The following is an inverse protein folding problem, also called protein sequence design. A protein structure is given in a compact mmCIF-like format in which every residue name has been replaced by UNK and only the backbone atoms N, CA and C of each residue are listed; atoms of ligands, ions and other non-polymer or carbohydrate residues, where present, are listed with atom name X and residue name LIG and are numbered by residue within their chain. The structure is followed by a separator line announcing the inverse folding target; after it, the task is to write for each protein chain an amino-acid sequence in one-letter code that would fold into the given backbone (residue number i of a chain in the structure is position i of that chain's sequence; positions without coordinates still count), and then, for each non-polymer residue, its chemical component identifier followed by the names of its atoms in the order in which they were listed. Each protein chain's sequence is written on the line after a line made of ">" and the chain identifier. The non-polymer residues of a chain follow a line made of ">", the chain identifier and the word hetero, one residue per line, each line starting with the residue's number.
data_IF_374920311691
#
_entry.id   IF_374920311691
#
_cell.length_a   1.000
_cell.length_b   1.000
_cell.length_c   1.000
_cell.angle_alpha   90.00
_cell.angle_beta   90.00
_cell.angle_gamma   90.00
#
_symmetry.space_group_name_H-M   'P 1'
#
loop_
_entity.id
_entity.type
_entity.pdbx_description
1 polymer ?
#
# COMPACT_ATOMS: atom_id res chain seq x y z
N UNK A 1 33.74 9.61 -14.73
CA UNK A 1 32.43 10.91 -14.43
C UNK A 1 31.51 10.85 -13.22
N UNK A 2 31.30 11.90 -12.46
CA UNK A 2 31.11 11.98 -11.44
C UNK A 2 29.64 11.79 -11.05
N UNK A 3 28.94 10.42 -10.01
CA UNK A 3 28.08 10.49 -9.89
C UNK A 3 27.11 11.37 -9.44
N UNK A 4 26.32 12.42 -9.91
CA UNK A 4 25.61 12.82 -8.99
C UNK A 4 24.47 12.07 -8.25
N UNK A 5 25.11 11.81 -7.26
CA UNK A 5 23.82 11.42 -6.73
C UNK A 5 22.91 12.62 -5.93
N UNK A 6 21.94 12.72 -6.99
CA UNK A 6 20.46 13.60 -6.45
C UNK A 6 19.88 12.77 -4.80
N UNK A 7 19.58 13.27 -4.43
CA UNK A 7 19.43 13.16 -2.88
C UNK A 7 17.90 14.05 -3.52
N UNK A 8 17.13 13.35 -4.25
CA UNK A 8 15.60 14.42 -4.25
C UNK A 8 14.83 13.03 -3.08
N UNK A 9 15.49 13.68 -2.27
CA UNK A 9 14.54 13.98 -0.71
C UNK A 9 12.88 14.50 -0.92
N UNK A 10 12.39 13.50 -1.79
CA UNK A 10 10.96 14.12 -2.10
C UNK A 10 10.12 13.47 -0.95
N UNK A 11 10.07 14.38 0.35
CA UNK A 11 9.38 13.64 1.36
C UNK A 11 8.10 13.05 1.30
N UNK A 12 7.50 11.95 1.43
CA UNK A 12 6.79 11.35 1.48
C UNK A 12 5.24 11.55 1.82
N UNK A 13 4.59 12.47 2.04
CA UNK A 13 3.63 12.80 3.12
C UNK A 13 2.68 11.92 3.26
N UNK A 14 3.27 11.04 4.42
CA UNK A 14 2.48 9.99 5.40
C UNK A 14 1.05 10.59 5.79
N UNK A 15 0.96 11.88 6.28
CA UNK A 15 -0.13 12.31 6.62
C UNK A 15 -1.29 12.27 5.61
N UNK A 16 -1.26 12.56 4.42
CA UNK A 16 -2.47 13.06 3.29
C UNK A 16 -2.44 11.47 2.74
N UNK A 17 -2.54 10.43 2.97
CA UNK A 17 -2.26 8.58 3.07
C UNK A 17 -4.46 8.75 3.39
N UNK A 18 -4.51 9.16 4.35
CA UNK A 18 -6.11 9.13 4.59
C UNK A 18 -6.96 9.77 3.82
N UNK A 19 -6.84 10.65 2.94
CA UNK A 19 -7.76 11.75 1.98
C UNK A 19 -7.33 11.05 1.11
N UNK A 20 -6.61 10.68 0.59
CA UNK A 20 -6.21 10.11 -0.83
C UNK A 20 -6.96 8.18 -1.05
N UNK A 21 -7.28 7.75 0.22
CA UNK A 21 -8.01 6.56 0.57
C UNK A 21 -9.09 6.91 0.11
N UNK A 22 -9.41 7.84 1.06
CA UNK A 22 -11.30 8.01 1.14
C UNK A 22 -11.99 7.97 0.14
N UNK A 23 -11.74 8.35 -0.94
CA UNK A 23 -12.10 8.29 -2.67
C UNK A 23 -11.97 6.94 -3.04
N UNK A 24 -11.23 6.17 -2.41
CA UNK A 24 -10.63 4.88 -3.43
C UNK A 24 -11.76 3.98 -2.37
N UNK A 25 -11.92 4.16 -1.21
CA UNK A 25 -12.61 3.51 -0.35
C UNK A 25 -14.54 3.58 -1.10
N UNK A 26 -14.61 4.99 -0.98
CA UNK A 26 -15.98 5.46 -1.64
C UNK A 26 -16.23 4.36 -3.10
N UNK A 27 -15.20 4.53 -4.24
CA UNK A 27 -14.87 3.39 -5.17
C UNK A 27 -15.02 1.95 -5.04
N UNK A 28 -14.53 1.40 -4.03
CA UNK A 28 -14.38 0.18 -3.28
C UNK A 28 -15.74 -0.20 -3.14
N UNK A 29 -16.00 0.81 -2.11
CA UNK A 29 -17.96 0.59 -1.91
C UNK A 29 -19.14 0.22 -3.25
N UNK A 30 -18.39 1.01 -4.21
CA UNK A 30 -19.74 1.47 -4.86
C UNK A 30 -19.67 -0.04 -5.84
N UNK A 31 -18.46 -1.04 -6.01
CA UNK A 31 -18.37 -2.41 -6.52
C UNK A 31 -19.34 -3.10 -5.73
N UNK A 32 -19.54 -2.83 -4.54
CA UNK A 32 -21.20 -3.68 -3.79
C UNK A 32 -22.39 -3.38 -3.73
N UNK A 33 -22.50 -2.10 -4.23
CA UNK A 33 -23.89 -1.56 -4.09
C UNK A 33 -24.69 -2.52 -4.96
N UNK A 34 -24.83 -3.40 -5.69
CA UNK A 34 -25.69 -4.44 -7.04
C UNK A 34 -26.16 -5.16 -5.88
N UNK A 35 -25.41 -5.99 -5.25
CA UNK A 35 -25.77 -7.01 -3.95
C UNK A 35 -26.33 -6.72 -2.71
N UNK A 36 -26.97 -5.37 -2.33
CA UNK A 36 -27.65 -5.14 -1.03
C UNK A 36 -29.29 -4.95 -1.42
N UNK A 37 -29.34 -5.13 -2.57
CA UNK A 37 -30.87 -5.44 -2.74
C UNK A 37 -31.12 -6.30 -1.87
N UNK A 38 -30.97 -7.80 -2.14
CA UNK A 38 -31.11 -8.89 -0.89
C UNK A 38 -31.01 -8.81 0.25
N UNK A 39 -29.98 -8.06 0.71
CA UNK A 39 -29.83 -7.78 2.24
C UNK A 39 -29.85 -6.89 2.85
N UNK A 40 -30.63 -6.16 3.84
CA UNK A 40 -31.22 -5.18 4.48
C UNK A 40 -30.31 -4.19 5.04
N UNK A 41 -30.27 -3.18 4.74
CA UNK A 41 -29.97 -1.58 5.28
C UNK A 41 -28.84 -1.77 6.48
N UNK A 42 -29.24 -2.77 7.61
CA UNK A 42 -28.08 -3.17 8.75
C UNK A 42 -27.10 -4.15 8.09
N UNK A 43 -27.36 -4.76 7.44
CA UNK A 43 -25.81 -6.00 6.63
C UNK A 43 -25.16 -4.94 5.97
N UNK A 44 -25.57 -3.96 4.94
CA UNK A 44 -24.77 -2.91 4.22
C UNK A 44 -23.89 -1.98 5.60
N UNK A 45 -24.37 -1.31 6.45
CA UNK A 45 -23.53 -0.34 7.43
C UNK A 45 -22.72 -1.13 8.04
N UNK A 46 -22.89 -2.28 8.47
CA UNK A 46 -22.21 -3.17 9.57
C UNK A 46 -20.44 -3.77 8.53
N UNK A 47 -20.65 -3.96 7.41
CA UNK A 47 -20.04 -4.32 5.74
C UNK A 47 -19.24 -3.08 5.66
N UNK A 48 -20.09 -1.79 5.44
CA UNK A 48 -19.07 -0.50 5.74
C UNK A 48 -18.37 -0.34 6.61
N UNK A 49 -18.69 -0.38 7.79
CA UNK A 49 -17.74 -0.71 8.84
C UNK A 49 -16.68 -1.07 8.99
N UNK A 50 -17.19 -2.35 8.63
CA UNK A 50 -15.64 -3.52 8.53
C UNK A 50 -14.74 -3.50 7.50
N UNK A 51 -15.29 -3.15 6.02
CA UNK A 51 -14.39 -2.74 5.23
C UNK A 51 -13.58 -0.96 5.64
N UNK A 52 -14.02 -0.47 5.88
CA UNK A 52 -13.53 1.01 6.84
C UNK A 52 -12.21 0.91 7.66
N UNK A 53 -12.50 0.08 8.86
CA UNK A 53 -11.89 -0.40 9.92
C UNK A 53 -10.26 -1.14 9.37
N UNK A 54 -11.26 -2.28 8.15
CA UNK A 54 -9.96 -2.95 7.53
C UNK A 54 -8.63 -1.78 6.89
N UNK A 55 -9.51 -1.24 6.15
CA UNK A 55 -8.41 -0.07 4.88
C UNK A 55 -7.83 0.92 6.06
N UNK A 56 -8.64 1.30 7.54
CA UNK A 56 -7.77 1.97 8.50
C UNK A 56 -6.26 0.68 9.03
N UNK A 57 -7.08 -0.10 9.22
CA UNK A 57 -5.74 -0.90 10.23
C UNK A 57 -4.31 -1.06 9.34
N UNK A 58 -4.49 -1.44 7.44
CA UNK A 58 -3.64 -1.68 6.77
C UNK A 58 -3.06 -0.15 6.71
N UNK A 59 -3.56 0.89 6.14
CA UNK A 59 -3.08 2.17 6.41
C UNK A 59 -1.90 1.78 7.49
N UNK A 60 -2.35 1.90 9.01
CA UNK A 60 -1.49 1.65 10.08
C UNK A 60 0.03 0.96 10.02
N UNK A 61 -0.33 -0.33 8.85
CA UNK A 61 0.59 -1.32 8.82
C UNK A 61 1.61 -0.64 7.87
N UNK A 62 1.16 0.03 6.46
CA UNK A 62 1.76 0.47 5.55
C UNK A 62 2.62 1.77 6.19
N UNK A 63 1.88 2.76 7.00
CA UNK A 63 2.65 3.79 7.94
C UNK A 63 4.27 3.22 8.60
N UNK A 64 3.81 2.29 9.67
CA UNK A 64 4.77 1.48 9.97
C UNK A 64 5.90 1.00 9.40
N UNK A 65 5.54 0.18 8.46
CA UNK A 65 6.76 -0.10 7.34
C UNK A 65 7.55 0.80 6.54
N UNK A 66 7.00 1.76 6.18
CA UNK A 66 7.40 2.67 5.75
C UNK A 66 8.60 3.57 6.56
N UNK A 67 7.53 3.69 7.67
CA UNK A 67 8.53 4.57 9.07
C UNK A 67 9.96 3.48 8.73
N UNK A 68 9.90 2.43 9.01
CA UNK A 68 11.26 1.31 9.04
C UNK A 68 11.98 1.72 7.68
N UNK A 69 11.34 1.79 6.84
CA UNK A 69 12.50 2.08 5.56
C UNK A 69 13.12 3.81 5.37
N UNK A 70 12.30 4.73 6.62
CA UNK A 70 12.89 5.65 6.38
C UNK A 70 13.97 6.25 7.48
N UNK A 71 13.54 4.86 8.70
CA UNK A 71 14.80 4.85 9.84
C UNK A 71 16.14 3.94 9.41
N UNK A 72 16.08 3.05 8.64
CA UNK A 72 17.07 2.46 7.89
C UNK A 72 17.61 3.49 6.64
N UNK A 73 17.16 4.40 6.62
CA UNK A 73 18.10 5.14 4.98
C UNK A 73 17.56 4.49 3.80
N UNK A 74 16.14 3.68 3.75
CA UNK A 74 15.98 3.03 2.61
C UNK A 74 14.81 3.69 2.10
N UNK A 75 14.98 3.34 0.37
CA UNK A 75 13.42 4.02 -0.04
C UNK A 75 12.90 3.08 -0.75
N UNK A 76 11.49 3.69 -0.38
CA UNK A 76 10.15 3.07 -1.21
C UNK A 76 9.69 4.10 -1.98
N UNK A 77 9.74 3.61 -3.48
CA UNK A 77 9.19 3.94 -4.71
C UNK A 77 7.66 4.73 -4.98
N UNK A 78 6.81 3.38 -4.33
CA UNK A 78 5.30 3.21 -4.51
C UNK A 78 4.73 2.47 -4.13
N UNK A 79 3.70 2.54 -3.42
CA UNK A 79 2.69 1.82 -2.74
C UNK A 79 1.11 1.89 -3.49
N UNK A 80 0.75 0.41 -3.49
CA UNK A 80 -0.29 0.01 -4.06
C UNK A 80 -1.41 -0.81 -3.35
N UNK A 81 -2.71 -0.52 -3.37
CA UNK A 81 -3.37 -1.40 -2.66
C UNK A 81 -4.71 -2.23 -3.22
N UNK A 82 -5.03 -3.43 -2.80
CA UNK A 82 -6.13 -4.37 -3.38
C UNK A 82 -6.88 -4.31 -2.21
N UNK A 83 -7.78 -4.65 -2.97
CA UNK A 83 -8.95 -5.38 -1.67
C UNK A 83 -9.19 -6.56 -2.36
N UNK A 84 -9.26 -7.54 -1.56
CA UNK A 84 -9.30 -9.12 -2.41
C UNK A 84 -10.84 -9.48 -1.96
N UNK A 85 -10.86 -9.22 -0.74
CA UNK A 85 -12.26 -9.75 0.08
C UNK A 85 -12.42 -8.35 1.64
N UNK A 86 -13.72 -8.49 1.46
CA UNK A 86 -14.06 -7.24 2.37
C UNK A 86 -13.21 -7.34 3.55
N UNK A 87 -13.02 -8.17 3.59
CA UNK A 87 -11.51 -8.28 5.54
C UNK A 87 -10.11 -8.68 5.04
N UNK A 88 -9.89 -8.40 3.68
CA UNK A 88 -8.43 -9.11 3.40
C UNK A 88 -7.97 -7.89 2.11
N UNK A 89 -6.99 -7.08 2.54
CA UNK A 89 -6.47 -6.42 1.85
C UNK A 89 -4.63 -7.08 1.76
N UNK A 90 -4.01 -6.53 0.25
CA UNK A 90 -3.11 -6.72 -0.74
C UNK A 90 -2.87 -5.49 -0.62
N UNK A 91 -1.30 -5.40 -0.48
CA UNK A 91 -0.51 -3.92 -0.29
C UNK A 91 0.89 -4.46 -1.38
N UNK A 92 1.48 -3.98 -2.31
CA UNK A 92 2.60 -4.13 -3.13
C UNK A 92 3.17 -2.27 -2.45
N UNK A 93 4.25 -2.75 -2.00
CA UNK A 93 5.49 -1.22 -1.78
C UNK A 93 6.32 -1.92 -3.01
N UNK A 94 6.78 -0.19 -3.87
CA UNK A 94 7.63 -0.76 -4.84
C UNK A 94 9.08 -0.32 -4.16
N UNK A 95 10.04 -0.97 -4.75
CA UNK A 95 11.62 -0.26 -4.10
C UNK A 95 12.63 -0.71 -4.92
N UNK A 96 13.71 0.12 -4.96
CA UNK A 96 14.45 0.17 -5.93
C UNK A 96 15.52 -1.07 -5.61
N UNK A 97 16.28 -1.25 -6.62
CA UNK A 97 17.05 -2.36 -7.18
C UNK A 97 18.07 -1.97 -6.20
N UNK A 98 18.79 -1.10 -5.62
CA UNK A 98 19.87 -0.59 -4.82
C UNK A 98 19.48 -0.75 -3.75
N UNK A 99 17.76 -0.94 -2.69
CA UNK A 99 17.81 -1.03 -1.48
C UNK A 99 17.29 -2.72 -1.58
N UNK A 100 17.38 -3.61 -2.61
CA UNK A 100 17.47 -5.18 -2.41
C UNK A 100 18.61 -5.68 -2.39
N UNK A 101 20.05 -4.76 -2.42
CA UNK A 101 20.81 -5.55 -2.18
C UNK A 101 21.34 -5.02 -0.72
N UNK A 102 21.19 -4.25 -0.26
CA UNK A 102 21.08 -3.86 0.85
C UNK A 102 20.88 -4.55 2.59
N UNK A 103 21.49 -5.38 3.35
CA UNK A 103 21.31 -5.99 4.22
C UNK A 103 20.30 -5.75 5.44
N UNK A 104 20.37 -4.17 5.27
CA UNK A 104 19.02 -3.83 6.31
C UNK A 104 17.63 -3.94 5.83
N UNK A 105 17.67 -4.21 4.45
CA UNK A 105 16.02 -4.93 3.26
C UNK A 105 15.58 -5.91 4.60
N UNK A 106 16.54 -6.83 5.25
CA UNK A 106 16.28 -8.26 5.84
C UNK A 106 15.48 -7.80 7.22
N UNK A 107 16.31 -6.52 7.87
CA UNK A 107 15.13 -6.21 8.87
C UNK A 107 14.01 -5.70 8.57
N UNK A 108 14.13 -5.35 7.55
CA UNK A 108 12.62 -4.65 7.36
C UNK A 108 11.62 -5.82 7.13
N UNK A 109 11.73 -7.28 6.07
CA UNK A 109 11.29 -8.21 6.35
C UNK A 109 10.94 -8.63 7.21
N UNK A 110 11.50 -9.03 8.61
CA UNK A 110 11.27 -9.05 9.72
C UNK A 110 10.89 -8.58 10.54
N UNK A 111 10.57 -7.44 10.38
CA UNK A 111 9.34 -6.59 11.26
C UNK A 111 8.04 -6.42 9.96
N UNK A 112 7.97 -6.67 8.84
CA UNK A 112 6.99 -6.47 8.25
C UNK A 112 5.98 -8.20 8.30
N UNK A 113 6.96 -9.31 8.69
CA UNK A 113 6.34 -10.62 8.94
C UNK A 113 5.77 -10.28 10.15
N UNK A 114 6.26 -9.61 11.44
CA UNK A 114 6.26 -9.49 13.06
C UNK A 114 4.68 -8.70 12.45
N UNK A 115 4.37 -7.24 11.79
CA UNK A 115 3.12 -7.08 11.19
C UNK A 115 2.24 -7.58 10.95
N UNK A 116 2.48 -8.67 10.02
CA UNK A 116 1.51 -9.79 9.43
C UNK A 116 1.07 -10.73 10.63
N UNK A 117 1.40 -11.09 11.38
CA UNK A 117 1.36 -12.10 12.45
C UNK A 117 0.56 -11.13 13.15
N UNK A 118 0.92 -10.29 13.60
CA UNK A 118 0.22 -9.31 15.11
C UNK A 118 -1.19 -8.85 14.03
N UNK A 119 -0.97 -8.26 12.77
CA UNK A 119 -2.74 -8.72 11.83
C UNK A 119 -3.54 -9.82 11.92
N UNK A 120 -4.00 -9.89 13.29
CA UNK A 120 -4.74 -11.03 13.75
C UNK A 120 -6.09 -11.84 12.68
N UNK A 121 -5.75 -10.71 12.20
CA UNK A 121 -6.59 -11.36 11.13
C UNK A 121 -5.73 -11.80 9.56
N UNK A 122 -6.36 -13.16 8.75
CA UNK A 122 -5.26 -13.82 8.31
C UNK A 122 -5.07 -12.74 6.82
N UNK A 123 -5.00 -12.32 6.55
CA UNK A 123 -6.11 -10.74 5.53
C UNK A 123 -5.34 -9.71 5.00
N UNK A 124 -4.29 -9.44 6.07
CA UNK A 124 -2.81 -8.69 5.25
C UNK A 124 -1.81 -9.09 5.28
N UNK A 125 -1.74 -8.74 3.63
CA UNK A 125 -0.74 -8.93 3.55
C UNK A 125 0.22 -7.65 2.76
N UNK A 126 1.69 -8.06 2.50
CA UNK A 126 1.92 -6.73 1.89
C UNK A 126 3.47 -7.81 0.95
N UNK A 127 3.97 -6.98 -0.20
CA UNK A 127 4.95 -7.82 -1.15
C UNK A 127 5.88 -6.92 -1.28
N UNK A 128 6.85 -6.68 -1.11
CA UNK A 128 7.61 -6.14 -1.91
C UNK A 128 8.03 -6.58 -3.72
N UNK A 129 8.14 -4.94 -4.63
CA UNK A 129 8.21 -5.31 -5.63
C UNK A 129 9.32 -4.70 -6.40
N UNK A 130 10.55 -5.26 -6.82
CA UNK A 130 11.54 -4.49 -7.14
C UNK A 130 11.54 -4.09 -8.03
N UNK A 131 11.44 -2.65 -8.10
CA UNK A 131 12.19 -2.01 -9.49
C UNK A 131 13.16 -1.45 -9.53
N UNK A 132 13.66 -0.75 -11.30
CA UNK A 132 14.66 -0.10 -11.44
C UNK A 132 14.08 1.54 -11.22
N UNK A 133 15.45 2.21 -11.26
CA UNK A 133 15.11 3.72 -10.56
C UNK A 133 14.16 4.36 -10.99
N UNK A 134 14.25 4.55 -12.36
CA UNK A 134 13.33 4.37 -13.41
C UNK A 134 11.52 3.67 -13.31
N UNK A 135 11.52 2.84 -13.09
CA UNK A 135 10.82 1.66 -13.08
C UNK A 135 9.92 1.90 -12.51
N UNK A 136 8.49 2.42 -13.03
CA UNK A 136 7.13 2.27 -12.16
C UNK A 136 6.47 1.05 -12.68
N UNK A 137 5.52 0.59 -11.79
CA UNK A 137 4.88 -0.14 -12.20
C UNK A 137 3.64 0.13 -13.54
N UNK A 138 3.45 -0.79 -14.26
CA UNK A 138 2.44 -0.23 -15.12
C UNK A 138 1.03 0.31 -14.73
N UNK A 139 0.69 0.74 -13.93
CA UNK A 139 -0.51 1.82 -13.66
C UNK A 139 -1.76 1.27 -14.08
N UNK A 140 -1.94 1.28 -15.39
CA UNK A 140 -3.10 0.26 -16.06
C UNK A 140 -3.20 -1.25 -15.80
N UNK A 141 -1.79 -1.92 -15.77
CA UNK A 141 -2.21 -3.33 -15.58
C UNK A 141 -2.27 -3.35 -14.16
N UNK A 142 -1.85 -2.55 -12.99
CA UNK A 142 -2.43 -2.50 -11.58
C UNK A 142 -4.00 -2.67 -11.49
N UNK A 143 -4.39 -1.63 -12.39
CA UNK A 143 -5.87 -0.79 -11.81
C UNK A 143 -6.92 -2.07 -12.58
N UNK A 144 -6.38 -2.85 -13.60
CA UNK A 144 -6.96 -3.71 -14.23
C UNK A 144 -7.13 -5.52 -13.14
N UNK A 145 -5.97 -5.18 -12.60
CA UNK A 145 -5.71 -5.90 -11.37
C UNK A 145 -6.52 -5.62 -10.27
N UNK A 146 -7.08 -4.76 -10.11
CA UNK A 146 -7.67 -4.11 -8.57
C UNK A 146 -6.85 -3.37 -8.17
N UNK A 147 -6.11 -2.84 -7.84
CA UNK A 147 -4.94 -2.30 -7.34
C UNK A 147 -5.13 -0.50 -7.56
N UNK A 148 -4.85 0.19 -6.31
CA UNK A 148 -4.89 1.51 -6.35
C UNK A 148 -3.95 2.06 -5.77
N UNK A 149 -3.10 2.90 -6.37
CA UNK A 149 -2.12 3.16 -5.93
C UNK A 149 -2.28 4.65 -5.33
N UNK A 150 -1.71 4.29 -4.05
CA UNK A 150 -1.66 4.83 -2.71
C UNK A 150 0.00 5.80 -3.07
N UNK A 151 0.85 5.71 -3.41
CA UNK A 151 2.13 6.35 -3.81
C UNK A 151 2.43 5.83 -5.21
N UNK A 152 2.95 7.26 -6.00
CA UNK A 152 3.05 7.19 -7.27
C UNK A 152 4.43 7.43 -6.89
N UNK A 153 5.16 6.91 -8.30
CA UNK A 153 6.68 7.38 -8.33
C UNK A 153 6.82 8.91 -8.90
N UNK A 154 7.52 9.85 -8.58
CA UNK A 154 7.27 11.20 -9.62
C UNK A 154 7.63 10.96 -10.66
N UNK A 155 7.14 10.92 -12.01
CA UNK A 155 7.91 10.99 -13.18
C UNK A 155 8.60 12.20 -13.42
N UNK A 156 9.80 11.89 -13.48
CA UNK A 156 10.77 12.79 -13.93
C UNK A 156 10.59 12.75 -15.25
N UNK A 157 10.27 14.31 -15.82
CA UNK A 157 9.85 14.80 -16.73
C UNK A 157 11.38 15.52 -17.64
#
# INVERSE_FOLDING_TARGET
>A
MPVIIVNNNQDFNIDNLEDSLKNDVDEMLSAYQTGWSERGIDDRKQFELRLKTNIANTINYIKEVISQFRKLELRVNGAFIKLERPNALSVILTVPIATFLDDKLLQVYSITHSIEKQSRSDDYRISFSITYNDGGLNNDALLADGFFGLMKPVANG
#
